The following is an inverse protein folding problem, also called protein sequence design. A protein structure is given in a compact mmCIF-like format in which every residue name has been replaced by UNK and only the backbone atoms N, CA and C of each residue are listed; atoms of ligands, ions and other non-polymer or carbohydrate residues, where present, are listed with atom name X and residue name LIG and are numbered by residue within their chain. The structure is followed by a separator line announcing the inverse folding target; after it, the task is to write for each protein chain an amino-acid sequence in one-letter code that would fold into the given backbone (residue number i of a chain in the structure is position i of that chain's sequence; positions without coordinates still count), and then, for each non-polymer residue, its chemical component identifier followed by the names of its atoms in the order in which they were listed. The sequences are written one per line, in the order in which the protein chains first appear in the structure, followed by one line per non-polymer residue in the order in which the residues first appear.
data_IF_091970498084
#
_entry.id   IF_091970498084
#
_cell.length_a   1.000
_cell.length_b   1.000
_cell.length_c   1.000
_cell.angle_alpha   90.00
_cell.angle_beta   90.00
_cell.angle_gamma   90.00
#
_symmetry.space_group_name_H-M   'P 1'
#
loop_
_entity.id
_entity.type
_entity.pdbx_description
1 polymer ?
#
# COMPACT_ATOMS: atom_id res chain seq x y z
N UNK A 1 27.63 -16.71 4.29
CA UNK A 1 26.63 -16.31 5.42
C UNK A 1 24.89 -16.27 5.05
N UNK A 2 24.34 -17.03 5.61
CA UNK A 2 23.25 -16.91 5.55
C UNK A 2 22.27 -16.07 5.19
N UNK A 3 21.66 -15.94 3.94
CA UNK A 3 20.50 -14.46 3.63
C UNK A 3 19.15 -14.74 4.26
N UNK A 4 18.72 -13.64 3.93
CA UNK A 4 16.71 -13.92 4.46
C UNK A 4 16.21 -14.59 3.70
N UNK A 5 16.75 -14.59 1.77
CA UNK A 5 16.11 -15.27 1.05
C UNK A 5 16.11 -16.80 0.82
N UNK A 6 17.47 -17.10 1.69
CA UNK A 6 17.77 -18.87 2.15
C UNK A 6 17.72 -19.29 2.72
N UNK A 7 17.18 -18.51 4.54
CA UNK A 7 16.89 -18.90 5.76
C UNK A 7 14.95 -18.84 4.69
N UNK A 8 14.48 -17.75 4.70
CA UNK A 8 12.82 -18.22 4.11
C UNK A 8 12.84 -19.76 3.04
N UNK A 9 13.68 -19.91 2.63
CA UNK A 9 13.32 -21.49 1.58
C UNK A 9 13.78 -22.31 2.03
N UNK A 10 14.90 -22.19 2.84
CA UNK A 10 14.86 -23.54 4.03
C UNK A 10 13.83 -23.42 5.08
N UNK A 11 13.08 -22.81 5.40
CA UNK A 11 11.73 -23.10 6.20
C UNK A 11 10.71 -23.63 5.32
N UNK A 12 10.48 -22.93 4.30
CA UNK A 12 9.62 -23.78 3.48
C UNK A 12 9.44 -24.60 2.94
N UNK A 13 10.91 -25.18 2.40
CA UNK A 13 11.34 -26.56 2.23
C UNK A 13 11.02 -27.44 3.21
N UNK A 14 11.09 -27.33 4.46
CA UNK A 14 11.05 -28.14 5.46
C UNK A 14 9.65 -28.16 5.94
N UNK A 15 8.41 -27.24 5.92
CA UNK A 15 7.68 -26.98 5.69
C UNK A 15 6.64 -27.66 4.77
N UNK A 16 6.79 -27.89 3.80
CA UNK A 16 6.79 -28.56 2.65
C UNK A 16 4.44 -28.41 2.75
N UNK A 17 4.74 -26.98 2.84
CA UNK A 17 2.92 -26.59 3.03
C UNK A 17 2.83 -25.27 2.89
N UNK A 18 1.51 -24.88 2.43
CA UNK A 18 1.78 -23.13 3.00
C UNK A 18 1.46 -23.20 4.23
N UNK A 19 2.31 -21.75 4.30
CA UNK A 19 2.69 -21.30 5.93
C UNK A 19 2.38 -19.93 5.78
N UNK A 20 1.70 -19.69 7.03
CA UNK A 20 1.69 -18.20 7.14
C UNK A 20 2.87 -17.11 7.08
N UNK A 21 3.03 -15.74 6.89
CA UNK A 21 4.24 -15.27 7.00
C UNK A 21 4.64 -14.84 8.62
N UNK A 22 3.81 -14.96 9.55
CA UNK A 22 4.05 -14.86 11.10
C UNK A 22 4.65 -16.01 11.60
N UNK A 23 4.20 -17.04 11.21
CA UNK A 23 4.93 -18.43 11.00
C UNK A 23 6.02 -18.52 10.17
N UNK A 24 6.07 -18.18 9.50
CA UNK A 24 7.59 -18.15 8.56
C UNK A 24 8.77 -17.37 9.77
N UNK A 25 8.44 -15.97 10.20
CA UNK A 25 8.87 -14.94 10.97
C UNK A 25 9.36 -15.46 12.23
N UNK A 26 8.16 -16.40 12.60
CA UNK A 26 8.20 -17.20 14.20
C UNK A 26 9.65 -17.85 13.75
N UNK A 27 9.79 -18.66 13.25
CA UNK A 27 10.97 -20.17 13.10
C UNK A 27 12.00 -19.39 12.48
N UNK A 28 12.06 -18.18 11.72
CA UNK A 28 13.35 -17.67 11.73
C UNK A 28 13.92 -17.13 12.69
N UNK A 29 13.62 -16.17 13.56
CA UNK A 29 13.46 -15.67 14.90
C UNK A 29 13.95 -16.55 15.76
N UNK A 30 13.44 -17.53 15.38
CA UNK A 30 14.12 -18.95 16.79
C UNK A 30 15.49 -19.06 16.15
N UNK A 31 15.71 -19.27 15.17
CA UNK A 31 16.76 -20.09 14.13
C UNK A 31 18.07 -18.80 14.24
N UNK A 32 17.43 -17.83 13.86
CA UNK A 32 18.49 -16.43 13.44
C UNK A 32 18.73 -15.66 14.81
N UNK A 33 18.02 -15.52 16.12
CA UNK A 33 17.13 -14.51 17.01
C UNK A 33 18.09 -13.42 16.68
N UNK A 34 17.44 -12.33 16.13
CA UNK A 34 18.03 -10.56 16.35
C UNK A 34 18.74 -10.73 15.20
N UNK A 35 19.00 -11.55 13.92
CA UNK A 35 19.81 -11.27 12.72
C UNK A 35 19.13 -10.45 11.78
N UNK A 36 17.88 -10.50 12.02
CA UNK A 36 17.23 -9.68 10.56
C UNK A 36 15.66 -9.21 11.21
N UNK A 37 15.25 -8.20 10.94
CA UNK A 37 13.72 -7.13 11.47
C UNK A 37 12.97 -8.07 10.61
N UNK A 38 11.71 -8.04 11.25
CA UNK A 38 10.46 -8.65 11.02
C UNK A 38 9.85 -7.83 9.42
N UNK A 39 10.14 -7.03 9.43
CA UNK A 39 9.85 -6.10 8.16
C UNK A 39 10.66 -6.39 7.29
N UNK A 40 12.00 -7.10 7.32
CA UNK A 40 12.83 -6.80 6.28
C UNK A 40 12.61 -8.31 5.68
N UNK A 41 12.09 -9.66 6.66
CA UNK A 41 11.27 -10.84 6.24
C UNK A 41 10.05 -10.81 5.43
N UNK A 42 8.98 -10.11 5.71
CA UNK A 42 7.93 -9.83 5.21
C UNK A 42 8.37 -9.04 3.43
N UNK A 43 9.04 -8.21 3.41
CA UNK A 43 9.55 -7.84 2.25
C UNK A 43 10.09 -8.78 1.01
N UNK A 44 10.99 -10.03 2.13
CA UNK A 44 11.36 -11.18 1.38
C UNK A 44 10.33 -11.86 0.70
N UNK A 45 9.51 -11.87 1.58
CA UNK A 45 8.10 -13.00 1.57
C UNK A 45 7.61 -12.77 0.14
N UNK A 46 7.63 -11.07 0.14
CA UNK A 46 6.70 -10.04 -0.93
C UNK A 46 7.44 -10.55 -2.34
N UNK A 47 8.72 -10.13 -1.75
CA UNK A 47 9.44 -9.79 -3.16
C UNK A 47 10.26 -10.91 -3.77
N UNK A 48 10.08 -12.24 -2.67
CA UNK A 48 10.62 -14.03 -3.85
C UNK A 48 9.52 -14.48 -3.88
N UNK A 49 8.25 -13.72 -4.18
CA UNK A 49 6.51 -14.44 -4.64
C UNK A 49 6.65 -14.04 -6.79
N UNK A 50 6.95 -15.38 -7.28
CA UNK A 50 6.34 -15.52 -8.68
C UNK A 50 5.43 -15.05 -9.19
N UNK A 51 4.67 -14.74 -8.57
CA UNK A 51 2.82 -14.38 -9.17
C UNK A 51 2.49 -13.06 -8.42
N UNK A 52 3.67 -12.05 -8.46
CA UNK A 52 3.60 -11.14 -7.87
C UNK A 52 4.08 -9.83 -9.20
N UNK A 53 3.46 -9.56 -9.92
CA UNK A 53 4.23 -8.22 -10.87
C UNK A 53 4.96 -7.44 -10.00
N UNK A 54 4.23 -6.84 -9.37
CA UNK A 54 5.22 -5.46 -8.65
C UNK A 54 6.61 -5.97 -8.24
N UNK A 55 6.90 -7.19 -7.76
CA UNK A 55 8.07 -7.72 -7.18
C UNK A 55 9.30 -7.95 -8.15
N UNK A 56 8.86 -7.71 -9.44
CA UNK A 56 9.70 -7.58 -10.38
C UNK A 56 10.07 -6.24 -10.64
N UNK A 57 9.22 -5.46 -10.49
CA UNK A 57 9.93 -4.14 -10.45
C UNK A 57 10.43 -3.29 -9.16
N UNK A 58 10.22 -3.71 -8.06
CA UNK A 58 10.50 -3.34 -7.10
C UNK A 58 11.64 -4.20 -6.12
N UNK A 59 11.84 -5.15 -6.34
CA UNK A 59 12.68 -6.91 -6.07
C UNK A 59 13.48 -7.19 -7.25
N UNK A 60 13.96 -6.46 -8.13
CA UNK A 60 14.52 -7.59 -9.63
C UNK A 60 15.43 -8.28 -8.79
N UNK A 61 16.56 -8.08 -7.80
CA UNK A 61 17.55 -9.06 -7.62
C UNK A 61 17.46 -9.88 -6.51
N UNK A 62 15.66 -10.09 -6.10
CA UNK A 62 15.53 -11.02 -4.78
C UNK A 62 15.09 -12.46 -6.08
N UNK A 63 15.15 -13.49 -5.81
CA UNK A 63 15.08 -14.66 -6.23
C UNK A 63 13.29 -14.77 -6.21
N UNK A 64 12.74 -15.17 -7.27
CA UNK A 64 11.20 -15.67 -7.56
C UNK A 64 10.99 -17.12 -7.47
N UNK A 65 11.38 -17.88 -5.83
CA UNK A 65 10.83 -19.01 -5.70
C UNK A 65 9.64 -19.39 -4.69
N UNK A 66 8.73 -18.34 -4.32
CA UNK A 66 7.92 -18.40 -3.60
C UNK A 66 6.34 -18.14 -4.56
N UNK A 67 5.09 -18.74 -3.96
CA UNK A 67 3.72 -18.70 -4.64
C UNK A 67 3.14 -18.10 -3.55
N UNK A 68 2.65 -16.72 -3.65
CA UNK A 68 2.25 -15.96 -2.75
C UNK A 68 0.59 -16.80 -2.97
N UNK A 69 -0.35 -17.22 -2.16
CA UNK A 69 -1.59 -17.51 -1.82
C UNK A 69 -2.35 -16.43 -1.36
N UNK A 70 -2.31 -15.04 -1.30
CA UNK A 70 -2.75 -14.29 -0.72
C UNK A 70 -3.03 -14.37 0.72
N UNK A 71 -3.60 -13.29 1.40
CA UNK A 71 -3.54 -12.83 3.04
C UNK A 71 -2.53 -13.50 3.76
N UNK A 72 -1.25 -13.25 3.21
CA UNK A 72 0.46 -13.13 3.64
C UNK A 72 0.32 -15.23 4.14
N UNK A 73 0.17 -15.78 2.91
CA UNK A 73 0.44 -17.31 3.06
C UNK A 73 0.94 -17.49 1.76
N UNK A 74 2.36 -18.33 1.97
CA UNK A 74 3.68 -18.36 0.73
C UNK A 74 3.64 -20.35 1.57
N UNK A 75 3.81 -20.29 -0.15
CA UNK A 75 4.81 -21.86 0.19
C UNK A 75 5.93 -21.72 -1.32
N UNK A 76 6.76 -22.83 -1.55
CA UNK A 76 7.25 -22.94 -2.42
C UNK A 76 7.05 -23.13 -4.05
N UNK A 77 7.30 -22.63 -4.72
CA UNK A 77 6.74 -22.66 -6.22
C UNK A 77 7.19 -23.43 -6.76
N UNK A 78 6.16 -24.05 -6.95
CA UNK A 78 6.12 -25.63 -8.10
C UNK A 78 5.44 -25.19 -9.31
N UNK A 79 6.21 -25.63 -10.92
CA UNK A 79 5.17 -24.97 -11.84
C UNK A 79 4.76 -26.16 -12.51
N UNK A 80 4.84 -27.40 -12.03
CA UNK A 80 3.76 -28.85 -12.02
C UNK A 80 2.58 -28.85 -11.72
N UNK A 81 2.57 -28.01 -10.08
CA UNK A 81 1.49 -27.73 -9.22
C UNK A 81 0.51 -26.41 -9.27
N UNK A 82 1.92 -25.16 -10.12
CA UNK A 82 1.28 -23.75 -9.88
C UNK A 82 0.81 -22.97 -11.01
N UNK A 83 1.19 -24.11 -12.35
CA UNK A 83 1.55 -23.43 -13.68
C UNK A 83 2.63 -22.79 -14.08
N UNK A 84 3.20 -22.21 -15.06
CA UNK A 84 4.29 -21.43 -15.64
C UNK A 84 3.97 -20.18 -15.08
N UNK A 85 4.99 -19.26 -14.87
CA UNK A 85 5.40 -17.93 -14.26
C UNK A 85 5.90 -16.98 -15.18
N UNK A 86 5.51 -15.63 -15.61
CA UNK A 86 6.71 -15.23 -15.83
C UNK A 86 6.26 -13.66 -15.67
N UNK A 87 7.15 -12.45 -14.95
CA UNK A 87 7.37 -11.59 -14.31
C UNK A 87 5.93 -10.97 -13.59
N UNK A 88 5.43 -12.00 -12.83
CA UNK A 88 4.27 -11.99 -12.11
C UNK A 88 2.85 -12.31 -12.82
N UNK A 89 2.71 -12.75 -13.87
CA UNK A 89 1.62 -13.42 -15.00
C UNK A 89 2.01 -15.08 -15.49
N UNK A 90 0.72 -15.56 -15.49
CA UNK A 90 0.90 -17.21 -15.83
C UNK A 90 1.25 -17.28 -17.24
N UNK A 91 1.88 -18.13 -17.71
CA UNK A 91 2.34 -18.40 -18.94
C UNK A 91 2.05 -19.40 -19.56
N UNK A 92 1.03 -19.56 -20.77
CA UNK A 92 0.57 -20.53 -21.58
C UNK A 92 -0.46 -20.74 -21.18
N UNK A 93 -1.21 -20.48 -20.48
CA UNK A 93 -2.92 -20.10 -19.86
C UNK A 93 -3.08 -18.97 -20.19
N UNK A 94 -4.51 -18.64 -20.81
CA UNK A 94 -5.26 -17.48 -20.52
C UNK A 94 -5.70 -17.71 -18.85
N UNK A 95 -5.21 -16.69 -17.88
CA UNK A 95 -5.71 -16.45 -16.64
C UNK A 95 -7.29 -17.42 -16.65
N UNK A 96 -7.20 -18.10 -16.08
CA UNK A 96 -8.54 -19.05 -15.70
C UNK A 96 -9.43 -17.81 -14.98
N UNK A 97 -10.60 -18.18 -15.62
CA UNK A 97 -11.84 -16.86 -15.99
C UNK A 97 -11.98 -16.69 -14.56
N UNK A 98 -11.60 -17.70 -13.11
CA UNK A 98 -11.57 -17.71 -11.73
C UNK A 98 -10.55 -16.43 -11.28
N UNK A 99 -9.49 -16.20 -12.05
CA UNK A 99 -8.09 -15.93 -11.37
C UNK A 99 -8.21 -14.16 -12.04
N UNK A 100 -8.53 -14.13 -13.24
CA UNK A 100 -8.84 -13.02 -13.55
C UNK A 100 -9.55 -12.49 -13.12
N UNK A 101 -10.74 -12.76 -12.52
CA UNK A 101 -11.70 -12.12 -11.94
C UNK A 101 -11.63 -12.20 -10.59
N UNK A 102 -10.68 -12.95 -9.87
CA UNK A 102 -10.10 -12.52 -8.36
C UNK A 102 -9.53 -11.40 -8.50
N UNK A 103 -8.62 -11.21 -9.66
CA UNK A 103 -7.14 -9.94 -9.56
C UNK A 103 -8.57 -8.87 -9.70
N UNK A 104 -9.35 -9.36 -10.99
CA UNK A 104 -10.38 -7.77 -11.47
C UNK A 104 -11.31 -7.19 -10.12
N UNK A 105 -11.59 -8.49 -9.40
CA UNK A 105 -12.28 -8.31 -7.97
C UNK A 105 -11.78 -7.33 -7.11
N UNK A 106 -10.42 -8.18 -6.85
CA UNK A 106 -9.63 -7.58 -5.72
C UNK A 106 -9.06 -5.82 -5.95
N UNK A 107 -8.95 -5.76 -7.23
CA UNK A 107 -8.62 -4.20 -7.74
C UNK A 107 -10.27 -3.45 -7.20
N UNK A 108 -11.10 -3.69 -8.50
CA UNK A 108 -12.26 -3.38 -8.00
C UNK A 108 -13.07 -2.94 -6.77
N UNK A 109 -12.59 -3.73 -5.83
CA UNK A 109 -13.06 -3.45 -4.41
C UNK A 109 -11.80 -2.56 -3.83
N UNK A 110 -10.30 -2.63 -4.26
CA UNK A 110 -9.47 -1.56 -3.34
C UNK A 110 -9.99 -0.37 -4.57
N UNK A 111 -10.70 -0.19 -5.47
CA UNK A 111 -10.86 1.00 -5.99
C UNK A 111 -12.29 1.72 -5.51
N UNK A 112 -13.32 0.63 -4.91
CA UNK A 112 -14.43 0.73 -4.24
C UNK A 112 -13.97 1.29 -2.88
N UNK A 113 -13.04 0.93 -2.26
CA UNK A 113 -12.76 1.61 -1.16
C UNK A 113 -12.12 2.60 -1.10
N UNK A 114 -11.39 2.70 -1.94
CA UNK A 114 -10.94 4.29 -1.78
C UNK A 114 -11.81 5.36 -2.23
N UNK A 115 -12.87 5.39 -3.41
CA UNK A 115 -13.70 5.80 -3.82
C UNK A 115 -14.49 6.00 -2.13
N UNK A 116 -15.20 5.33 -1.57
CA UNK A 116 -15.90 5.30 -0.09
C UNK A 116 -14.87 6.05 0.91
N UNK A 117 -13.68 5.61 0.72
CA UNK A 117 -12.99 6.64 1.60
C UNK A 117 -12.56 7.57 1.19
N UNK A 118 -12.90 8.03 0.11
CA UNK A 118 -12.38 10.20 -0.03
C UNK A 118 -13.73 10.62 -0.16
N UNK A 119 -14.83 9.55 -0.09
CA UNK A 119 -15.98 10.37 -0.13
C UNK A 119 -16.46 10.73 1.49
N UNK A 120 -15.70 9.65 2.66
CA UNK A 120 -16.03 9.93 3.86
C UNK A 120 -15.85 10.81 4.46
N UNK A 121 -14.26 10.99 3.93
CA UNK A 121 -13.11 11.59 4.59
C UNK A 121 -13.09 12.78 3.89
N UNK A 122 -14.38 13.77 2.92
CA UNK A 122 -14.39 14.82 2.07
C UNK A 122 -15.60 15.86 3.26
N UNK A 123 -16.24 14.66 3.66
CA UNK A 123 -17.11 15.07 4.81
C UNK A 123 -16.80 15.64 6.45
N UNK A 124 -15.55 14.84 6.34
CA UNK A 124 -15.18 14.20 8.20
C UNK A 124 -14.17 14.50 8.34
N UNK A 125 -13.54 15.37 7.09
CA UNK A 125 -11.50 15.65 7.52
C UNK A 125 -11.15 15.77 8.87
N UNK A 126 -12.00 16.24 9.84
CA UNK A 126 -11.71 16.49 11.22
C UNK A 126 -11.31 15.49 11.90
N UNK A 127 -11.32 14.27 11.17
CA UNK A 127 -11.21 12.90 11.95
C UNK A 127 -9.71 12.82 11.58
N UNK A 128 -9.17 13.39 10.88
CA UNK A 128 -7.69 13.61 10.15
C UNK A 128 -6.87 13.96 11.03
N UNK A 129 -7.20 15.73 11.14
CA UNK A 129 -6.48 16.46 12.42
C UNK A 129 -7.63 17.61 12.36
N UNK A 130 -7.87 17.67 13.64
CA UNK A 130 -8.94 19.13 13.87
C UNK A 130 -8.82 20.28 13.44
N UNK A 131 -9.77 20.66 12.74
CA UNK A 131 -9.84 22.02 11.50
C UNK A 131 -9.34 21.63 10.79
N UNK A 132 -9.15 20.42 10.11
CA UNK A 132 -9.05 20.61 8.67
C UNK A 132 -10.37 20.65 8.34
N UNK A 133 -10.66 21.51 6.88
CA UNK A 133 -11.75 21.82 5.82
C UNK A 133 -11.48 21.92 4.77
N UNK A 134 -12.27 21.14 3.80
CA UNK A 134 -11.79 20.81 2.44
C UNK A 134 -11.83 22.09 1.61
N UNK A 135 -10.84 22.28 1.32
CA UNK A 135 -10.80 23.63 0.14
C UNK A 135 -11.91 24.19 -0.41
N UNK A 136 -12.54 25.37 -0.94
CA UNK A 136 -13.83 25.25 -1.54
C UNK A 136 -13.79 26.96 -1.74
N UNK A 137 -13.26 27.08 -2.81
CA UNK A 137 -13.65 28.51 -3.62
C UNK A 137 -14.34 29.18 -4.99
N UNK A 138 -15.17 29.77 -5.02
CA UNK A 138 -16.27 30.07 -6.08
C UNK A 138 -16.97 28.50 -7.00
N UNK A 139 -17.44 27.87 -6.37
CA UNK A 139 -18.36 26.73 -6.74
C UNK A 139 -16.78 25.06 -7.03
N UNK A 140 -15.18 25.56 -6.66
CA UNK A 140 -14.55 24.66 -7.09
C UNK A 140 -14.43 23.87 -5.62
N UNK A 141 -14.14 22.88 -5.98
CA UNK A 141 -14.37 21.86 -4.26
C UNK A 141 -12.48 21.38 -4.65
N UNK A 142 -12.65 21.11 -3.29
CA UNK A 142 -11.32 20.29 -3.34
C UNK A 142 -11.26 18.83 -3.19
N UNK A 143 -12.35 18.23 -3.04
CA UNK A 143 -12.45 17.06 -3.67
C UNK A 143 -12.73 16.82 -5.00
N UNK A 144 -11.11 15.55 -5.31
CA UNK A 144 -11.01 15.24 -6.83
C UNK A 144 -10.18 16.58 -7.52
N UNK A 145 -9.53 17.65 -6.47
CA UNK A 145 -8.86 18.54 -7.54
C UNK A 145 -8.21 18.27 -8.29
N UNK A 146 -8.41 18.92 -9.66
CA UNK A 146 -7.74 18.68 -10.85
C UNK A 146 -6.66 20.05 -10.73
N UNK A 147 -5.34 19.24 -11.34
CA UNK A 147 -4.48 20.72 -11.78
C UNK A 147 -3.50 19.90 -13.02
N UNK A 148 -2.73 20.48 -13.61
CA UNK A 148 -2.03 20.07 -14.85
C UNK A 148 -0.62 19.33 -14.28
N UNK A 149 -0.59 18.70 -13.47
CA UNK A 149 0.36 17.55 -12.94
C UNK A 149 -0.61 16.31 -12.48
N UNK A 150 -1.89 16.26 -12.17
CA UNK A 150 -2.76 15.19 -12.15
C UNK A 150 -4.03 15.73 -10.80
N UNK A 151 -4.58 14.64 -10.51
CA UNK A 151 -5.57 14.74 -9.66
C UNK A 151 -5.57 14.85 -8.22
N UNK A 152 -5.52 15.40 -7.36
CA UNK A 152 -5.57 15.56 -5.74
C UNK A 152 -6.93 15.05 -5.40
N UNK A 153 -6.93 13.84 -4.58
CA UNK A 153 -7.68 13.13 -3.90
C UNK A 153 -8.74 14.11 -2.98
N UNK A 154 -7.81 14.59 -2.07
CA UNK A 154 -8.37 16.16 -1.28
C UNK A 154 -7.86 16.76 -1.74
N UNK A 155 -7.72 18.01 -1.53
CA UNK A 155 -7.08 19.55 -1.42
C UNK A 155 -8.49 20.13 0.46
N UNK A 156 -7.09 20.63 1.43
CA UNK A 156 -8.04 21.05 2.24
C UNK A 156 -6.78 22.46 2.47
N UNK A 157 -7.82 22.89 4.16
CA UNK A 157 -7.06 24.11 4.85
C UNK A 157 -7.25 23.32 6.02
N UNK A 158 -6.01 23.43 7.11
CA UNK A 158 -6.22 23.51 8.21
C UNK A 158 -6.30 24.61 8.89
N UNK A 159 -6.21 24.19 10.37
CA UNK A 159 -7.12 25.70 11.08
C UNK A 159 -6.31 26.88 11.24
N UNK A 160 -5.41 26.74 10.66
CA UNK A 160 -4.63 28.39 10.17
C UNK A 160 -4.58 28.67 8.63
N UNK A 161 -5.57 27.91 8.03
CA UNK A 161 -6.15 28.16 6.94
C UNK A 161 -4.76 27.88 5.84
N UNK A 162 -4.02 27.04 6.48
CA UNK A 162 -2.40 26.73 5.39
C UNK A 162 -2.56 25.27 4.67
N UNK A 163 -2.35 25.36 3.36
CA UNK A 163 -2.86 24.38 2.47
C UNK A 163 -2.26 22.31 2.91
N UNK A 164 -3.76 21.55 2.88
CA UNK A 164 -3.18 20.56 3.06
C UNK A 164 -3.73 19.26 1.47
N UNK A 165 -2.63 18.55 0.85
CA UNK A 165 -2.44 17.88 0.01
C UNK A 165 -2.68 16.59 0.16
N UNK A 166 -3.85 16.06 0.13
CA UNK A 166 -3.88 14.60 0.41
C UNK A 166 -4.42 13.52 -0.40
N UNK A 167 -3.50 12.36 -0.21
CA UNK A 167 -3.49 11.54 -1.19
C UNK A 167 -3.55 10.37 0.00
N UNK A 168 -4.83 9.66 -1.06
CA UNK A 168 -5.59 8.41 -0.57
C UNK A 168 -5.00 7.23 -1.07
N UNK A 169 -4.98 5.98 -0.36
CA UNK A 169 -4.93 4.25 -0.79
C UNK A 169 -5.62 3.46 -0.19
N UNK A 170 -6.27 2.62 -1.09
CA UNK A 170 -6.88 1.35 -0.24
C UNK A 170 -5.81 0.13 0.34
N UNK A 171 -5.02 -0.02 -0.53
CA UNK A 171 -4.02 -0.61 0.21
C UNK A 171 -2.73 -0.10 0.67
N UNK A 172 -1.77 -1.11 0.04
CA UNK A 172 -0.32 -1.11 0.65
C UNK A 172 0.01 0.50 0.16
N UNK A 173 0.65 1.30 0.47
CA UNK A 173 1.24 2.63 -0.38
C UNK A 173 2.52 2.48 -0.24
N UNK A 174 3.41 2.86 -1.38
CA UNK A 174 4.32 2.46 -2.26
C UNK A 174 5.42 3.79 -2.22
N UNK A 175 6.88 4.04 -2.34
CA UNK A 175 7.62 5.01 -2.68
C UNK A 175 6.73 6.16 -3.66
N UNK A 176 6.34 5.53 -4.86
CA UNK A 176 5.51 6.23 -5.91
C UNK A 176 4.71 7.80 -5.60
N UNK A 177 4.25 7.19 -4.40
CA UNK A 177 3.14 8.05 -3.59
C UNK A 177 4.16 9.17 -3.07
N UNK A 178 5.04 9.67 -3.20
CA UNK A 178 5.62 10.40 -2.41
C UNK A 178 6.12 11.28 -3.42
N UNK A 179 6.41 10.88 -4.54
CA UNK A 179 6.83 11.57 -5.54
C UNK A 179 5.52 12.56 -6.30
N UNK A 180 3.94 11.84 -6.18
CA UNK A 180 3.10 12.36 -6.49
C UNK A 180 2.79 13.57 -5.66
N UNK A 181 2.39 13.43 -4.44
CA UNK A 181 2.35 14.49 -3.33
C UNK A 181 3.18 15.28 -3.42
N UNK A 182 4.17 15.24 -3.54
CA UNK A 182 5.51 16.59 -3.89
C UNK A 182 5.15 17.37 -4.97
N UNK A 183 4.50 16.79 -6.02
CA UNK A 183 3.78 17.39 -7.13
C UNK A 183 3.13 18.14 -7.15
N UNK A 184 2.27 17.30 -6.41
CA UNK A 184 1.43 18.60 -6.33
C UNK A 184 0.93 19.12 -5.20
N UNK A 185 2.15 19.06 -4.04
CA UNK A 185 2.35 20.42 -3.25
C UNK A 185 3.39 21.61 -3.78
N UNK A 186 3.76 21.43 -4.67
CA UNK A 186 4.90 22.18 -5.56
C UNK A 186 3.57 23.03 -6.09
N UNK A 187 2.50 22.27 -7.00
CA UNK A 187 1.54 23.14 -7.80
C UNK A 187 0.81 23.58 -6.99
N UNK A 188 0.62 23.52 -5.68
CA UNK A 188 -0.26 24.19 -5.13
C UNK A 188 0.48 25.29 -4.41
N UNK A 189 0.89 25.44 -4.07
CA UNK A 189 2.28 26.20 -3.58
C UNK A 189 2.55 27.32 -4.42
N UNK A 190 2.46 27.38 -5.61
CA UNK A 190 2.78 28.12 -6.77
C UNK A 190 1.46 28.33 -7.18
N UNK A 191 0.39 28.21 -7.08
CA UNK A 191 -0.32 28.33 -8.13
C UNK A 191 -2.05 28.93 -7.33
N UNK A 192 -1.86 28.41 -6.10
CA UNK A 192 -3.29 28.63 -5.26
C UNK A 192 -2.92 29.05 -3.78
N UNK A 193 -1.83 28.29 -3.48
CA UNK A 193 -1.49 29.01 -1.49
C UNK A 193 -1.43 30.50 -1.50
N UNK A 194 -1.22 31.13 -2.46
CA UNK A 194 -0.89 32.75 -2.40
C UNK A 194 0.15 32.70 -0.96
N UNK A 195 1.01 32.44 -0.94
CA UNK A 195 1.85 32.49 -0.33
C UNK A 195 1.71 31.87 1.25
N UNK A 196 0.73 31.22 1.61
CA UNK A 196 0.18 30.24 2.70
C UNK A 196 1.15 29.34 2.02
N UNK A 197 1.54 28.24 4.12
CA UNK A 197 2.23 26.73 3.77
C UNK A 197 1.28 25.73 2.95
N UNK A 198 1.99 25.29 2.19
CA UNK A 198 1.71 23.84 2.18
C UNK A 198 1.92 22.53 2.79
N UNK A 199 1.76 21.14 3.14
CA UNK A 199 1.75 19.82 3.37
C UNK A 199 1.00 19.39 3.09
N UNK A 200 1.43 17.96 3.08
CA UNK A 200 1.15 16.67 2.20
C UNK A 200 1.09 15.82 3.48
N UNK A 201 -0.06 14.75 3.08
CA UNK A 201 -0.79 13.72 4.27
C UNK A 201 -0.97 12.95 3.26
N UNK A 202 -0.48 11.38 3.33
CA UNK A 202 -0.68 10.18 2.90
C UNK A 202 -1.36 9.01 3.68
N UNK A 203 -2.59 9.04 3.23
CA UNK A 203 -3.74 8.12 4.03
C UNK A 203 -3.61 6.86 3.09
N UNK A 204 -3.54 5.54 4.37
CA UNK A 204 -3.50 4.39 3.73
C UNK A 204 -3.76 3.41 4.34
N UNK A 205 -4.00 2.10 3.66
CA UNK A 205 -3.91 0.83 4.70
C UNK A 205 -2.90 0.83 6.10
N UNK A 206 -1.72 0.44 4.95
CA UNK A 206 -0.17 0.19 5.60
C UNK A 206 0.64 0.86 4.55
N UNK A 207 1.93 0.96 4.98
CA UNK A 207 2.99 1.71 4.08
C UNK A 207 4.37 0.77 4.17
N UNK A 208 4.70 0.78 2.77
CA UNK A 208 6.35 0.24 2.61
C UNK A 208 7.65 0.69 3.34
N UNK A 209 8.13 -0.21 4.20
CA UNK A 209 9.49 0.72 4.88
C UNK A 209 10.64 1.95 4.41
N UNK A 210 10.14 1.67 2.86
CA UNK A 210 11.34 2.54 2.50
C UNK A 210 10.62 4.05 1.70
N UNK A 211 9.50 4.14 1.84
CA UNK A 211 8.48 4.80 1.56
C UNK A 211 8.29 5.83 3.21
N UNK A 212 8.51 4.98 4.08
CA UNK A 212 8.95 5.90 5.78
C UNK A 212 10.12 6.37 5.85
N UNK A 213 11.13 5.65 5.58
CA UNK A 213 12.22 6.14 4.96
C UNK A 213 12.24 7.31 4.32
N UNK A 214 11.68 7.70 3.28
CA UNK A 214 11.67 8.60 2.28
C UNK A 214 10.84 9.37 2.99
N UNK A 215 9.58 9.45 3.57
CA UNK A 215 9.09 10.58 4.03
C UNK A 215 9.74 11.12 5.35
N UNK A 216 10.07 10.48 6.29
CA UNK A 216 11.05 10.55 7.18
C UNK A 216 12.27 12.06 7.13
N UNK A 217 12.63 12.10 5.92
CA UNK A 217 13.68 13.38 5.53
C UNK A 217 12.36 14.54 5.00
N UNK A 218 11.21 14.33 4.95
CA UNK A 218 10.53 15.25 4.45
C UNK A 218 9.60 16.01 5.61
N UNK A 219 9.89 17.02 6.24
CA UNK A 219 9.24 17.79 7.09
C UNK A 219 7.71 18.30 7.03
N UNK A 220 7.32 18.17 5.91
CA UNK A 220 5.96 18.80 5.58
C UNK A 220 5.25 17.60 5.20
N UNK A 221 5.82 16.50 5.55
CA UNK A 221 5.19 14.97 4.55
C UNK A 221 4.49 14.28 5.24
N UNK A 222 3.34 14.04 5.87
CA UNK A 222 3.47 12.91 6.80
C UNK A 222 2.07 11.64 6.60
N UNK A 223 2.51 11.09 7.58
CA UNK A 223 1.79 9.07 7.24
C UNK A 223 0.80 9.29 8.06
N UNK A 224 -0.67 8.47 7.47
CA UNK A 224 -1.51 8.38 8.42
C UNK A 224 -2.59 6.98 8.01
N UNK A 225 -2.43 5.94 8.82
CA UNK A 225 -2.48 4.44 9.04
C UNK A 225 -4.27 4.84 9.24
N UNK A 226 -5.14 4.34 8.10
CA UNK A 226 -7.33 4.59 8.74
C UNK A 226 -6.86 2.65 9.08
N UNK A 227 -7.91 2.63 9.99
CA UNK A 227 -8.18 1.19 10.17
C UNK A 227 -9.74 0.99 10.02
N UNK A 228 -10.17 -0.17 9.69
CA UNK A 228 -11.69 -0.18 9.49
C UNK A 228 -12.10 -1.17 10.65
N UNK A 229 -13.25 -0.38 11.00
CA UNK A 229 -14.04 -1.19 12.27
C UNK A 229 -14.82 -1.83 11.81
N UNK A 230 -15.38 -2.63 12.25
CA UNK A 230 -17.02 -3.60 11.87
C UNK A 230 -17.68 -3.77 13.46
N UNK A 231 -19.03 -3.13 13.64
CA UNK A 231 -19.50 -3.51 14.95
C UNK A 231 -21.03 -4.04 14.22
N UNK A 232 -21.44 -5.08 14.81
CA UNK A 232 -22.28 -5.35 14.84
C UNK A 232 -23.69 -5.60 15.94
N UNK A 233 -24.81 -5.26 15.48
CA UNK A 233 -25.56 -5.31 16.98
C UNK A 233 -27.10 -6.22 16.50
N UNK A 234 -27.51 -7.14 17.40
CA UNK A 234 -28.68 -7.90 17.37
C UNK A 234 -29.98 -6.89 17.10
N UNK A 235 -30.59 -7.21 16.21
CA UNK A 235 -32.10 -6.71 15.87
C UNK A 235 -32.92 -7.34 16.56
N UNK A 236 -33.84 -6.64 17.86
CA UNK A 236 -35.18 -7.59 18.14
C UNK A 236 -36.12 -7.58 16.40
N UNK A 237 -36.48 -9.36 16.47
CA UNK A 237 -37.13 -9.48 15.40
C UNK A 237 -38.55 -10.09 16.55
#
# INVERSE_FOLDING_TARGET
MVTISEAIKEVLTESNRVVSAEEVIRIINQRYPNKWKESAIYAHLYGCSINNPPAYTQHPSLPKFLFDHGKRKYELYNPEKHGKWNKGYPMGEKPTEELAEEIETEEKVSFGLERDLEEYLSRNLNHLEEGLKLYSVEGLSGRQYNTDVGRIDLLALDKEGNFVVIELKAGLATDRVVGQVLGYMRYIRKNVAKGKDVRGLIVADDFDERLKYAVGEIPKLKLRKYLVKFEFQDIET
#
